data_IF_209091744680
#
_entry.id   IF_209091744680
#
_cell.length_a   1.000
_cell.length_b   1.000
_cell.length_c   1.000
_cell.angle_alpha   90.00
_cell.angle_beta   90.00
_cell.angle_gamma   90.00
#
_symmetry.space_group_name_H-M   'P 1'
#
loop_
_entity.id
_entity.type
_entity.pdbx_description
1 polymer ?
#
# COMPACT_ATOMS: atom_id res chain seq x y z
N UNK A 1 15.84 -21.22 -6.09
CA UNK A 1 17.13 -19.62 -5.41
C UNK A 1 16.37 -19.15 -4.27
N UNK A 2 17.02 -19.36 -2.69
CA UNK A 2 16.46 -19.19 -1.45
C UNK A 2 17.26 -17.15 -1.41
N UNK A 3 16.53 -16.29 -2.13
CA UNK A 3 16.24 -15.30 -1.74
C UNK A 3 16.43 -15.11 -0.33
N UNK A 4 18.10 -14.89 0.04
CA UNK A 4 18.58 -14.25 1.20
C UNK A 4 17.69 -12.56 1.37
N UNK A 5 16.69 -13.10 1.89
CA UNK A 5 16.42 -11.78 2.23
C UNK A 5 16.59 -10.79 3.22
N UNK A 6 17.89 -10.03 2.76
CA UNK A 6 18.68 -8.97 3.81
C UNK A 6 17.71 -7.48 3.70
N UNK A 7 16.68 -7.35 3.84
CA UNK A 7 15.30 -6.40 4.21
C UNK A 7 15.20 -6.38 5.30
N UNK A 8 15.02 -7.67 6.30
CA UNK A 8 14.99 -6.92 7.39
C UNK A 8 16.30 -7.55 8.49
N UNK A 9 16.38 -5.65 9.09
CA UNK A 9 17.95 -5.98 9.53
C UNK A 9 17.30 -5.92 11.38
N UNK A 10 17.85 -6.65 11.58
CA UNK A 10 18.33 -6.36 13.36
C UNK A 10 19.08 -6.01 13.65
N UNK A 11 18.86 -4.25 14.37
CA UNK A 11 19.81 -3.72 14.81
C UNK A 11 20.48 -3.90 16.39
N UNK A 12 19.36 -4.27 17.14
CA UNK A 12 19.80 -3.92 18.58
C UNK A 12 18.65 -4.67 19.33
N UNK A 13 18.38 -4.60 20.46
CA UNK A 13 17.02 -5.58 21.20
C UNK A 13 16.24 -4.46 21.43
N UNK A 14 15.10 -4.45 20.25
CA UNK A 14 14.05 -3.57 19.93
C UNK A 14 14.20 -2.94 19.17
N UNK A 15 14.80 -2.67 17.92
CA UNK A 15 15.17 -2.41 16.78
C UNK A 15 15.35 -3.15 15.86
N UNK A 16 14.02 -3.52 14.72
CA UNK A 16 14.02 -3.63 13.50
C UNK A 16 14.25 -2.49 12.73
N UNK A 17 15.07 -2.40 11.45
CA UNK A 17 15.11 -1.61 10.43
C UNK A 17 14.80 -2.59 9.00
N UNK A 18 13.78 -2.01 8.72
CA UNK A 18 13.71 -2.49 7.03
C UNK A 18 14.23 -0.84 6.15
N UNK A 19 15.01 -1.13 5.42
CA UNK A 19 15.76 -0.47 4.36
C UNK A 19 16.38 0.81 4.97
N UNK A 20 17.12 0.90 6.03
CA UNK A 20 17.36 1.92 6.76
C UNK A 20 15.80 2.61 7.69
N UNK A 21 14.87 2.50 7.39
CA UNK A 21 13.49 2.96 8.11
C UNK A 21 13.36 1.95 9.52
N UNK A 22 13.46 2.69 10.68
CA UNK A 22 12.71 2.02 11.77
C UNK A 22 11.58 1.16 11.53
N UNK A 23 11.46 0.26 11.95
CA UNK A 23 9.93 -0.60 12.21
C UNK A 23 9.81 -1.11 13.13
N UNK A 24 8.33 -1.58 13.55
CA UNK A 24 8.30 -2.86 14.33
C UNK A 24 7.39 -3.61 13.31
N UNK A 25 7.18 -4.90 14.21
CA UNK A 25 6.26 -6.26 13.57
C UNK A 25 4.82 -5.70 14.18
N UNK A 26 3.75 -5.74 13.47
CA UNK A 26 2.57 -5.59 14.25
C UNK A 26 1.67 -6.49 13.63
N UNK A 27 0.86 -7.50 14.92
CA UNK A 27 -0.35 -8.36 14.79
C UNK A 27 -1.27 -7.47 13.65
N UNK A 28 -2.01 -8.57 12.75
CA UNK A 28 -2.73 -7.90 11.82
C UNK A 28 -4.20 -7.91 12.18
N UNK A 29 -4.36 -9.34 12.73
CA UNK A 29 -5.68 -10.16 12.78
C UNK A 29 -6.33 -9.04 14.20
N UNK A 30 -5.55 -9.04 14.88
CA UNK A 30 -5.89 -8.10 16.35
C UNK A 30 -5.73 -6.96 16.71
N UNK A 31 -4.11 -6.43 16.31
CA UNK A 31 -3.73 -5.60 16.72
C UNK A 31 -3.98 -4.12 15.79
N UNK A 32 -3.42 -4.43 14.45
CA UNK A 32 -3.86 -3.36 13.13
C UNK A 32 -5.34 -3.08 13.06
N UNK A 33 -6.33 -4.16 12.82
CA UNK A 33 -7.60 -4.39 13.32
C UNK A 33 -8.27 -3.86 14.10
N UNK A 34 -7.91 -4.15 15.17
CA UNK A 34 -8.41 -3.69 16.59
C UNK A 34 -8.24 -2.24 16.60
N UNK A 35 -6.66 -1.56 16.50
CA UNK A 35 -6.80 -0.14 16.13
C UNK A 35 -8.13 0.63 14.92
N UNK A 36 -7.70 -0.45 13.88
CA UNK A 36 -8.48 0.42 12.96
C UNK A 36 -9.97 0.65 13.16
N UNK A 37 -10.02 -0.20 13.97
CA UNK A 37 -12.24 -0.12 14.50
C UNK A 37 -11.52 0.94 15.51
N UNK A 38 -11.11 0.89 16.35
CA UNK A 38 -11.18 2.15 17.46
C UNK A 38 -11.00 3.14 16.95
N UNK A 39 -10.48 3.82 16.13
CA UNK A 39 -9.95 5.00 15.17
C UNK A 39 -11.66 5.38 14.25
N UNK A 40 -12.17 4.40 14.23
CA UNK A 40 -13.38 3.96 13.09
C UNK A 40 -14.43 4.25 13.77
N UNK A 41 -14.66 4.09 15.26
CA UNK A 41 -15.34 4.40 16.33
C UNK A 41 -15.25 6.02 16.62
N UNK A 42 -14.51 6.60 16.73
CA UNK A 42 -14.11 7.75 17.34
C UNK A 42 -14.69 9.03 16.24
N UNK A 43 -13.76 8.54 15.14
CA UNK A 43 -14.21 9.60 14.30
C UNK A 43 -14.83 8.80 12.68
N UNK A 44 -15.77 8.17 12.76
CA UNK A 44 -16.44 7.76 11.83
C UNK A 44 -15.89 7.83 10.21
N UNK A 45 -16.82 8.64 9.76
CA UNK A 45 -16.71 7.51 8.46
C UNK A 45 -15.29 8.69 7.44
N UNK A 46 -15.00 9.33 8.15
CA UNK A 46 -13.55 10.16 8.00
C UNK A 46 -11.99 9.18 7.90
N UNK A 47 -12.15 8.02 8.60
CA UNK A 47 -11.16 7.24 8.47
C UNK A 47 -10.24 6.89 7.88
N UNK A 48 -10.88 6.20 6.88
CA UNK A 48 -10.37 5.88 5.44
C UNK A 48 -9.44 7.22 5.12
N UNK A 49 -9.54 8.28 4.53
CA UNK A 49 -8.62 9.43 4.80
C UNK A 49 -7.97 9.46 5.41
N UNK A 50 -7.51 9.16 7.06
CA UNK A 50 -6.82 9.72 7.85
C UNK A 50 -5.53 8.49 7.62
N UNK A 51 -5.86 6.30 7.46
CA UNK A 51 -4.84 5.92 6.77
C UNK A 51 -4.86 6.39 5.65
N UNK A 52 -5.29 6.59 4.69
CA UNK A 52 -4.37 6.44 3.07
C UNK A 52 -3.87 8.05 3.25
N UNK A 53 -4.18 9.42 3.89
CA UNK A 53 -2.93 10.28 3.70
C UNK A 53 -1.44 9.92 4.17
N UNK A 54 -2.15 9.44 6.09
CA UNK A 54 -0.81 8.77 6.48
C UNK A 54 0.22 7.45 5.63
N UNK A 55 -0.28 6.97 4.77
CA UNK A 55 -0.32 5.94 3.77
C UNK A 55 0.59 6.49 2.79
N UNK A 56 0.26 7.51 2.05
CA UNK A 56 0.97 8.57 1.19
C UNK A 56 2.80 8.79 1.40
N UNK A 57 2.61 9.51 2.73
CA UNK A 57 3.53 9.64 3.55
C UNK A 57 4.68 8.79 3.66
N UNK A 58 4.40 8.00 4.19
CA UNK A 58 5.01 6.15 4.63
C UNK A 58 5.56 6.04 2.85
N UNK A 59 4.72 5.66 2.07
CA UNK A 59 4.57 5.38 0.82
C UNK A 59 6.31 6.19 -0.24
N UNK A 60 6.01 7.22 0.04
CA UNK A 60 7.04 8.73 -0.36
C UNK A 60 8.29 8.59 -0.07
N UNK A 61 8.17 8.60 1.40
CA UNK A 61 9.46 8.22 2.33
C UNK A 61 10.32 7.11 1.80
N UNK A 62 9.19 5.95 1.68
CA UNK A 62 9.94 4.62 1.24
C UNK A 62 10.59 4.87 -0.19
N UNK A 63 10.05 5.41 -0.94
CA UNK A 63 10.62 6.01 -2.42
C UNK A 63 11.72 6.76 -2.41
N UNK A 64 11.86 7.72 -1.55
CA UNK A 64 13.02 8.69 -1.43
C UNK A 64 14.21 7.64 -1.03
N UNK A 65 14.04 7.21 0.41
CA UNK A 65 14.80 6.01 1.16
C UNK A 65 15.50 4.81 -0.15
N UNK A 66 14.89 4.51 -1.01
CA UNK A 66 15.00 3.13 -1.73
C UNK A 66 15.97 3.92 -2.78
N UNK A 67 15.87 5.06 -3.60
CA UNK A 67 16.06 5.93 -4.43
C UNK A 67 17.83 6.22 -3.66
N UNK A 68 17.75 6.89 -2.69
CA UNK A 68 19.33 7.05 -2.19
C UNK A 68 20.16 6.09 -1.76
N UNK A 69 19.87 5.19 -1.64
CA UNK A 69 20.30 3.96 -1.59
C UNK A 69 20.66 3.53 -2.63
N UNK A 70 19.96 3.53 -4.04
CA UNK A 70 20.44 2.79 -5.33
C UNK A 70 19.77 1.52 -5.43
N UNK A 71 18.37 0.77 -4.57
CA UNK A 71 18.07 0.44 -4.78
C UNK A 71 16.09 -0.01 -5.62
N UNK A 72 16.12 1.57 -5.97
CA UNK A 72 14.83 1.63 -6.81
C UNK A 72 15.30 2.69 -8.32
N UNK A 73 14.97 2.40 -9.59
CA UNK A 73 15.21 3.69 -10.02
C UNK A 73 13.95 4.85 -10.92
N UNK A 74 14.00 5.58 -10.97
CA UNK A 74 12.95 6.67 -11.24
C UNK A 74 11.99 5.46 -13.00
N UNK A 75 11.36 4.70 -12.85
CA UNK A 75 11.04 3.99 -14.00
C UNK A 75 9.90 3.37 -13.13
N UNK A 76 9.47 2.47 -14.19
CA UNK A 76 7.97 1.06 -14.45
C UNK A 76 8.82 -0.08 -13.65
N UNK A 77 9.96 -0.14 -13.73
CA UNK A 77 10.42 -1.39 -12.82
C UNK A 77 10.61 -0.73 -11.54
N UNK A 78 11.06 0.52 -11.49
CA UNK A 78 11.21 0.96 -9.92
C UNK A 78 9.55 0.73 -9.18
N UNK A 79 8.61 1.25 -10.09
CA UNK A 79 7.54 0.96 -9.13
C UNK A 79 7.19 -0.65 -9.04
N UNK A 80 7.56 -1.20 -9.44
CA UNK A 80 7.41 -3.27 -9.35
C UNK A 80 8.22 -3.40 -7.99
N UNK A 81 9.41 -2.86 -8.08
CA UNK A 81 10.37 -3.35 -7.05
C UNK A 81 9.54 -2.28 -5.61
N UNK A 82 9.19 -1.04 -5.65
CA UNK A 82 7.92 -1.07 -4.51
C UNK A 82 7.13 -1.69 -4.40
N UNK A 83 6.78 -2.23 -5.10
CA UNK A 83 5.73 -3.32 -4.62
C UNK A 83 5.69 -4.41 -3.81
N UNK A 84 6.90 -4.92 -4.87
CA UNK A 84 7.53 -6.01 -4.56
C UNK A 84 8.46 -6.16 -2.66
N UNK A 85 8.51 -4.98 -2.50
CA UNK A 85 9.30 -4.83 -1.28
C UNK A 85 7.86 -4.60 -0.08
N UNK A 86 7.19 -3.78 -0.77
CA UNK A 86 5.73 -3.93 0.32
C UNK A 86 5.36 -5.64 0.14
N UNK A 87 4.76 -6.20 -0.75
CA UNK A 87 5.17 -7.82 -0.34
C UNK A 87 6.15 -8.49 0.91
N UNK A 88 7.13 -8.29 0.24
CA UNK A 88 8.28 -8.77 1.03
C UNK A 88 8.06 -8.43 2.60
N UNK A 89 7.21 -7.76 2.69
CA UNK A 89 6.84 -6.51 4.21
C UNK A 89 6.08 -7.52 5.07
N UNK A 90 5.49 -8.50 3.88
CA UNK A 90 3.96 -9.17 4.75
C UNK A 90 2.76 -8.32 4.72
N UNK A 91 3.17 -7.58 3.77
CA UNK A 91 1.49 -6.75 3.59
C UNK A 91 0.42 -8.24 2.67
N UNK A 92 0.60 -8.37 2.15
CA UNK A 92 0.12 -9.49 0.60
C UNK A 92 0.82 -9.44 -0.22
N UNK A 93 -0.05 -10.44 -1.07
CA UNK A 93 0.51 -11.04 -2.37
C UNK A 93 0.88 -9.89 -3.59
N UNK A 94 0.87 -8.98 -3.42
CA UNK A 94 0.53 -7.85 -4.53
C UNK A 94 1.46 -7.84 -5.57
N UNK A 95 0.82 -7.83 -6.60
CA UNK A 95 1.35 -7.71 -7.78
C UNK A 95 1.07 -6.81 -8.80
N UNK A 96 1.89 -6.39 -9.81
CA UNK A 96 1.66 -4.97 -10.51
C UNK A 96 0.90 -5.81 -11.95
N UNK A 97 -0.59 -5.81 -12.06
CA UNK A 97 -0.87 -6.05 -13.34
C UNK A 97 -0.40 -5.33 -14.69
N UNK A 98 -0.83 -4.64 -14.83
CA UNK A 98 -0.49 -3.37 -15.42
C UNK A 98 0.11 -2.29 -15.10
N UNK A 99 1.11 -1.81 -15.69
CA UNK A 99 1.43 -0.21 -15.38
C UNK A 99 2.23 0.54 -17.18
N UNK A 100 1.20 1.59 -17.04
CA UNK A 100 2.10 2.48 -17.99
C UNK A 100 2.71 3.75 -17.00
N UNK A 101 3.81 3.72 -16.76
CA UNK A 101 5.25 5.06 -16.24
C UNK A 101 4.38 6.15 -17.00
N UNK A 102 4.83 6.32 -18.10
CA UNK A 102 4.47 7.57 -18.83
C UNK A 102 3.01 8.58 -18.31
N UNK A 103 2.18 7.58 -17.99
CA UNK A 103 1.23 8.53 -17.64
C UNK A 103 0.91 8.68 -16.17
N UNK A 104 1.65 7.86 -15.40
CA UNK A 104 1.61 7.71 -14.01
C UNK A 104 0.50 6.49 -14.03
N UNK A 105 -0.07 5.98 -14.49
CA UNK A 105 -1.44 4.57 -14.28
C UNK A 105 -0.73 3.55 -14.25
N UNK A 106 -1.31 2.59 -12.99
CA UNK A 106 -0.92 1.43 -12.68
C UNK A 106 -2.28 0.64 -11.90
N UNK A 107 -2.34 -0.80 -12.59
CA UNK A 107 -3.32 -1.58 -12.02
C UNK A 107 -2.76 -2.58 -11.15
N UNK A 108 -2.73 -2.85 -9.27
CA UNK A 108 -2.02 -3.56 -8.56
C UNK A 108 -3.19 -4.84 -7.97
N UNK A 109 -2.91 -5.58 -7.91
CA UNK A 109 -3.74 -7.26 -7.47
C UNK A 109 -3.22 -7.98 -6.34
N UNK A 110 -4.16 -8.47 -5.33
CA UNK A 110 -3.43 -8.89 -4.22
C UNK A 110 -4.76 -9.84 -3.56
N UNK A 111 -4.64 -10.92 -3.51
CA UNK A 111 -5.36 -12.25 -3.34
C UNK A 111 -5.85 -12.36 -1.35
N UNK A 112 -4.56 -11.56 -0.91
CA UNK A 112 -4.33 -11.67 0.60
C UNK A 112 -4.25 -10.47 1.09
N UNK A 113 -4.49 -9.20 0.52
CA UNK A 113 -4.24 -8.05 0.84
C UNK A 113 -4.53 -7.69 3.09
N UNK A 114 -3.65 -7.12 2.95
CA UNK A 114 -3.94 -7.59 4.85
C UNK A 114 -4.99 -7.03 5.60
N UNK A 115 -5.85 -5.77 4.91
CA UNK A 115 -6.40 -4.86 4.96
C UNK A 115 -7.61 -5.71 4.99
N UNK A 116 -7.90 -6.15 3.93
CA UNK A 116 -9.07 -7.13 3.07
C UNK A 116 -9.16 -8.17 4.12
N UNK A 117 -7.70 -8.88 4.22
CA UNK A 117 -8.15 -10.46 4.45
C UNK A 117 -8.86 -10.02 6.04
N UNK A 118 -8.03 -8.89 6.87
CA UNK A 118 -8.63 -9.13 8.48
C UNK A 118 -9.82 -8.44 8.54
N UNK A 119 -10.63 -7.51 7.49
CA UNK A 119 -12.15 -7.31 7.26
C UNK A 119 -13.04 -8.82 7.23
N UNK A 120 -12.42 -9.41 6.40
CA UNK A 120 -13.02 -11.04 6.00
C UNK A 120 -13.22 -11.43 7.30
N UNK A 121 -12.19 -11.71 7.76
CA UNK A 121 -11.89 -12.68 9.12
C UNK A 121 -12.74 -12.53 10.15
N UNK A 122 -13.13 -10.97 10.27
CA UNK A 122 -14.25 -10.69 11.41
C UNK A 122 -15.27 -10.51 10.97
N UNK A 123 -15.80 -10.87 9.45
CA UNK A 123 -16.78 -10.51 8.68
C UNK A 123 -17.55 -9.12 8.80
N UNK A 124 -16.71 -8.39 8.33
CA UNK A 124 -16.39 -6.90 7.94
C UNK A 124 -16.96 -6.75 6.79
N UNK A 125 -18.15 -6.92 6.47
CA UNK A 125 -18.32 -6.57 4.90
C UNK A 125 -18.18 -4.69 3.93
N UNK A 126 -16.90 -4.62 3.40
CA UNK A 126 -17.09 -3.08 3.18
C UNK A 126 -15.40 -3.04 2.63
N UNK A 127 -15.23 -2.06 2.13
CA UNK A 127 -13.42 -2.02 1.09
C UNK A 127 -12.92 -1.34 2.68
N UNK A 128 -11.85 -2.19 2.67
CA UNK A 128 -10.42 -2.04 3.90
C UNK A 128 -9.35 -1.39 3.70
N UNK A 129 -8.81 -1.40 2.67
CA UNK A 129 -7.60 -1.23 1.93
C UNK A 129 -7.19 0.50 1.90
N UNK A 130 -7.75 1.20 2.49
CA UNK A 130 -7.41 2.86 2.33
C UNK A 130 -5.64 2.58 2.54
N UNK A 131 -4.92 2.12 3.59
CA UNK A 131 -3.39 2.04 3.52
C UNK A 131 -2.72 1.85 2.86
N UNK A 132 -3.14 0.28 2.28
CA UNK A 132 -2.76 -0.13 0.89
C UNK A 132 -2.52 0.88 -0.32
N UNK A 133 -4.00 1.33 -0.65
CA UNK A 133 -4.54 2.56 -1.58
C UNK A 133 -3.10 3.60 -1.10
N UNK A 134 -3.32 4.32 0.17
CA UNK A 134 -2.18 5.20 0.54
C UNK A 134 -0.94 5.15 -0.21
N UNK A 135 -0.22 4.03 0.33
CA UNK A 135 1.00 3.62 -0.33
C UNK A 135 1.48 3.20 -1.68
N UNK A 136 0.44 2.89 -1.89
CA UNK A 136 0.71 2.46 -3.58
C UNK A 136 0.35 4.39 -4.32
N UNK A 137 -0.09 4.80 -4.19
CA UNK A 137 -0.53 6.35 -4.44
C UNK A 137 0.95 7.16 -4.44
N UNK A 138 1.28 6.90 -2.92
CA UNK A 138 2.86 7.70 -2.36
C UNK A 138 3.93 7.20 -3.38
N UNK A 139 3.43 5.57 -3.66
CA UNK A 139 4.89 5.23 -4.76
C UNK A 139 4.60 5.91 -5.94
N UNK A 140 3.78 5.71 -6.58
CA UNK A 140 3.49 6.63 -7.76
C UNK A 140 3.94 7.82 -7.77
N UNK A 141 3.61 8.53 -6.89
CA UNK A 141 3.83 10.09 -6.53
C UNK A 141 5.11 10.72 -6.58
N UNK A 142 5.91 9.75 -5.27
CA UNK A 142 7.22 9.57 -5.47
C UNK A 142 7.99 9.51 -6.94
N UNK A 143 7.76 8.57 -7.76
CA UNK A 143 8.83 8.13 -8.66
C UNK A 143 7.93 8.81 -9.97
N UNK A 144 6.91 9.67 -9.84
CA UNK A 144 6.13 10.42 -11.48
C UNK A 144 6.75 11.57 -10.95
N UNK A 145 6.89 11.65 -9.99
CA UNK A 145 7.26 13.67 -9.50
C UNK A 145 5.83 14.46 -9.38
N UNK A 146 4.72 13.66 -8.94
CA UNK A 146 3.47 14.72 -9.18
C UNK A 146 2.67 13.93 -7.99
N UNK A 147 2.09 14.93 -7.75
CA UNK A 147 1.16 15.42 -6.36
C UNK A 147 -0.16 14.84 -6.42
N UNK A 148 -1.13 15.01 -7.84
CA UNK A 148 -2.38 14.57 -8.40
C UNK A 148 -2.54 13.21 -8.54
N UNK A 149 -1.84 12.15 -8.07
CA UNK A 149 -2.01 10.73 -8.06
C UNK A 149 -2.67 10.17 -7.48
N UNK A 150 -3.91 9.66 -7.39
CA UNK A 150 -4.51 8.93 -5.98
C UNK A 150 -4.70 7.56 -6.37
N UNK A 151 -5.25 6.30 -5.52
CA UNK A 151 -5.56 5.17 -5.60
C UNK A 151 -6.47 4.53 -5.22
N UNK A 152 -7.48 4.23 -5.83
CA UNK A 152 -8.61 3.82 -5.51
C UNK A 152 -8.76 2.25 -5.63
N UNK A 153 -9.61 1.48 -4.60
CA UNK A 153 -9.72 -0.16 -4.56
C UNK A 153 -11.13 0.08 -5.14
N UNK A 154 -10.93 -0.68 -5.93
CA UNK A 154 -12.55 -1.28 -6.74
C UNK A 154 -13.20 -2.42 -6.28
N UNK A 155 -12.15 -3.28 -6.27
CA UNK A 155 -12.69 -4.32 -5.87
C UNK A 155 -11.57 -4.94 -4.76
N UNK A 156 -13.04 -5.59 -3.28
CA UNK A 156 -11.89 -6.15 -2.26
C UNK A 156 -12.35 -7.63 -1.61
N UNK A 157 -11.45 -8.59 -1.03
CA UNK A 157 -11.92 -9.63 -0.49
C UNK A 157 -12.46 -9.75 0.48
N UNK A 158 -12.69 -8.66 1.32
CA UNK A 158 -13.59 -8.28 2.18
C UNK A 158 -14.99 -8.36 1.84
N UNK A 159 -15.50 -7.76 0.37
CA UNK A 159 -16.42 -7.84 -0.04
C UNK A 159 -16.92 -8.87 -0.75
N UNK A 160 -16.26 -10.42 -1.14
CA UNK A 160 -16.03 -11.40 -1.45
C UNK A 160 -15.98 -11.62 -3.04
N UNK A 161 -15.16 -10.74 -2.98
CA UNK A 161 -13.94 -10.68 -4.46
C UNK A 161 -12.86 -11.72 -4.11
N UNK A 162 -12.56 -12.12 -5.59
CA UNK A 162 -11.61 -12.98 -5.47
C UNK A 162 -10.05 -12.36 -5.34
N UNK A 163 -10.01 -11.32 -5.41
CA UNK A 163 -8.91 -10.59 -5.14
C UNK A 163 -8.69 -9.14 -4.91
N UNK A 164 -8.30 -8.26 -3.86
CA UNK A 164 -8.02 -6.69 -4.43
C UNK A 164 -7.89 -6.29 -5.35
N UNK A 165 -8.30 -5.25 -6.05
CA UNK A 165 -7.94 -4.77 -6.90
C UNK A 165 -7.95 -2.94 -6.57
N UNK A 166 -6.73 -2.59 -7.01
CA UNK A 166 -6.03 -1.12 -6.48
C UNK A 166 -5.52 -0.52 -8.34
N UNK A 167 -6.29 0.53 -8.40
CA UNK A 167 -5.90 1.24 -10.11
C UNK A 167 -5.89 2.71 -9.52
N UNK A 168 -4.16 2.68 -9.63
CA UNK A 168 -3.82 3.75 -9.45
C UNK A 168 -3.24 4.79 -10.90
N UNK A 169 -3.97 5.95 -10.64
CA UNK A 169 -3.88 6.97 -11.75
C UNK A 169 -3.97 8.70 -11.19
N UNK A 170 -3.76 9.89 -12.46
CA UNK A 170 -3.99 11.29 -11.60
C UNK A 170 -5.76 11.37 -11.22
N UNK A 171 -5.90 11.97 -10.57
CA UNK A 171 -7.77 12.08 -9.95
C UNK A 171 -8.26 12.68 -10.83
N UNK A 172 -7.75 13.13 -12.06
CA UNK A 172 -8.61 13.51 -13.29
C UNK A 172 -9.70 12.59 -13.81
N UNK A 173 -8.30 11.60 -14.39
CA UNK A 173 -8.31 10.52 -15.10
C UNK A 173 -9.75 9.72 -14.27
N UNK A 174 -9.72 9.32 -13.11
CA UNK A 174 -9.92 8.24 -12.36
C UNK A 174 -11.55 8.74 -12.10
N UNK A 175 -11.38 10.42 -12.19
CA UNK A 175 -12.58 11.23 -11.98
C UNK A 175 -13.75 10.64 -13.30
N UNK A 176 -13.22 10.68 -14.29
CA UNK A 176 -13.61 11.19 -15.90
C UNK A 176 -14.00 9.64 -16.34
N UNK A 177 -13.39 8.42 -15.46
CA UNK A 177 -13.68 7.12 -15.25
C UNK A 177 -14.43 7.06 -14.31
N UNK A 178 -15.25 7.13 -13.30
CA UNK A 178 -16.06 6.81 -12.65
C UNK A 178 -15.55 6.53 -11.49
N UNK A 179 -14.69 6.48 -11.15
CA UNK A 179 -13.72 5.41 -10.13
C UNK A 179 -13.59 6.65 -8.66
N UNK A 180 -13.99 7.78 -8.91
CA UNK A 180 -13.80 9.09 -8.15
C UNK A 180 -14.60 9.59 -8.11
N UNK A 181 -15.18 10.71 -6.96
CA UNK A 181 -16.27 11.14 -6.70
C UNK A 181 -15.57 13.37 -6.64
#
# INVERSE_FOLDING_TARGET
>A
MAISCDLIRFRSRGWICVEGSRTCLTDIEHGFYGIRKAVEQLIGPVTGTVYYTAAIEGGIAYVRGALKSGDITLSDRGFRDCVDAYAQLGFGGFTVSEIDYGSARATVTCRDAFEGWAWKRHGDVSKACYYSCGILAGFMRALAEREDIECVETECIAEGADACVFVIAPEDELVREGLMV
#
